data_IF_355054653395
#
_entry.id   IF_355054653395
#
_cell.length_a   1.000
_cell.length_b   1.000
_cell.length_c   1.000
_cell.angle_alpha   90.00
_cell.angle_beta   90.00
_cell.angle_gamma   90.00
#
_symmetry.space_group_name_H-M   'P 1'
#
loop_
_entity.id
_entity.type
_entity.pdbx_description
1 polymer ?
#
# COMPACT_ATOMS: atom_id res chain seq x y z
N UNK A 1 -2.80 -11.26 22.59
CA UNK A 1 -1.90 -10.58 22.00
C UNK A 1 -1.69 -9.40 22.69
N UNK A 2 -0.25 -8.86 22.28
CA UNK A 2 0.03 -7.26 23.31
C UNK A 2 0.09 -6.39 22.34
N UNK A 3 -0.72 -5.32 22.51
CA UNK A 3 -1.00 -4.54 21.25
C UNK A 3 0.48 -3.46 20.90
N UNK A 4 0.96 -3.35 21.63
CA UNK A 4 2.09 -2.24 21.63
C UNK A 4 3.29 -3.19 21.02
N UNK A 5 3.75 -4.59 21.05
CA UNK A 5 4.29 -5.68 20.25
C UNK A 5 3.91 -5.94 18.59
N UNK A 6 2.52 -5.52 18.85
CA UNK A 6 1.95 -5.47 17.05
C UNK A 6 2.46 -3.84 16.30
N UNK A 7 2.16 -2.71 17.21
CA UNK A 7 2.47 -1.46 17.00
C UNK A 7 3.96 -1.35 16.28
N UNK A 8 4.59 -1.65 16.92
CA UNK A 8 6.68 -1.61 16.68
C UNK A 8 6.95 -2.50 15.24
N UNK A 9 6.23 -3.34 15.08
CA UNK A 9 6.15 -4.73 14.21
C UNK A 9 5.31 -3.92 12.89
N UNK A 10 4.40 -3.11 13.16
CA UNK A 10 3.85 -1.95 11.70
C UNK A 10 4.25 -1.55 11.61
N UNK A 11 5.03 -0.51 12.35
CA UNK A 11 5.69 0.93 12.41
C UNK A 11 7.10 0.51 11.41
N UNK A 12 7.61 -0.75 12.22
CA UNK A 12 8.82 -1.20 11.35
C UNK A 12 8.51 -1.72 9.54
N UNK A 13 7.73 -3.00 9.55
CA UNK A 13 7.32 -3.01 8.29
C UNK A 13 7.00 -1.93 7.57
N UNK A 14 6.36 -0.86 7.91
CA UNK A 14 5.68 0.65 6.96
C UNK A 14 6.89 1.45 6.79
N UNK A 15 8.29 1.44 7.91
CA UNK A 15 9.61 1.71 7.51
C UNK A 15 10.32 1.33 6.03
N UNK A 16 9.96 -0.11 6.14
CA UNK A 16 10.74 -1.12 5.22
C UNK A 16 10.27 -0.60 3.70
N UNK A 17 8.29 -0.77 3.60
CA UNK A 17 7.70 -0.50 2.65
C UNK A 17 7.79 0.64 1.92
N UNK A 18 8.08 1.97 3.05
CA UNK A 18 8.23 3.16 2.41
C UNK A 18 9.69 3.20 1.87
N UNK A 19 10.94 2.85 2.06
CA UNK A 19 12.11 2.70 1.70
C UNK A 19 11.65 2.41 0.28
N UNK A 20 11.57 0.94 -0.23
CA UNK A 20 11.31 0.53 -1.44
C UNK A 20 10.08 0.91 -1.80
N UNK A 21 9.56 1.62 -1.89
CA UNK A 21 8.05 2.73 -2.34
C UNK A 21 9.10 4.01 -3.37
N UNK A 22 10.21 4.69 -2.53
CA UNK A 22 11.09 5.82 -2.74
C UNK A 22 11.59 4.90 -3.59
N UNK A 23 12.31 3.78 -3.47
CA UNK A 23 13.03 3.30 -4.78
C UNK A 23 13.19 3.01 -5.72
N UNK A 24 11.65 2.60 -5.67
CA UNK A 24 10.76 2.14 -6.98
C UNK A 24 10.62 3.58 -7.91
N UNK A 25 9.85 4.39 -7.27
CA UNK A 25 9.58 5.27 -7.65
C UNK A 25 10.42 6.66 -7.99
N UNK A 26 11.95 7.14 -7.71
CA UNK A 26 13.19 6.82 -8.30
C UNK A 26 13.68 6.22 -9.56
N UNK A 27 13.52 5.15 -9.42
CA UNK A 27 13.87 3.99 -10.62
C UNK A 27 13.03 4.15 -11.86
N UNK A 28 11.65 4.38 -11.80
CA UNK A 28 10.41 4.26 -13.06
C UNK A 28 10.56 5.96 -13.16
N UNK A 29 10.62 6.65 -12.55
CA UNK A 29 10.11 8.00 -12.85
C UNK A 29 11.43 9.29 -12.93
N UNK A 30 12.40 8.36 -12.67
CA UNK A 30 13.83 9.67 -12.84
C UNK A 30 14.03 10.50 -11.31
N UNK A 31 13.18 10.62 -10.33
CA UNK A 31 12.68 11.33 -9.39
C UNK A 31 13.74 11.51 -8.72
N UNK A 32 14.02 13.00 -8.37
CA UNK A 32 15.22 13.77 -7.28
C UNK A 32 14.43 13.56 -6.26
N UNK A 33 14.88 13.98 -4.76
CA UNK A 33 14.46 13.95 -3.71
C UNK A 33 13.53 14.90 -3.21
N UNK A 34 13.45 15.64 -4.01
CA UNK A 34 12.66 17.07 -3.73
C UNK A 34 11.35 16.56 -4.60
N UNK A 35 11.25 15.86 -5.59
CA UNK A 35 9.77 15.51 -6.12
C UNK A 35 9.31 14.34 -5.12
N UNK A 36 10.02 13.60 -4.91
CA UNK A 36 10.16 12.91 -4.23
C UNK A 36 9.78 12.95 -2.34
N UNK A 37 10.02 14.36 -2.15
CA UNK A 37 9.03 14.84 -0.71
C UNK A 37 7.64 15.72 -0.98
N UNK A 38 7.44 15.63 -2.41
CA UNK A 38 6.45 16.29 -3.05
C UNK A 38 5.14 15.46 -2.87
N UNK A 39 5.80 14.27 -3.40
CA UNK A 39 5.12 13.14 -3.86
C UNK A 39 4.34 12.36 -2.08
N UNK A 40 5.41 12.21 -1.47
CA UNK A 40 5.25 12.42 0.30
C UNK A 40 3.94 13.22 0.50
N UNK A 41 4.18 14.55 0.47
CA UNK A 41 3.49 15.57 0.83
C UNK A 41 1.89 15.20 0.38
N UNK A 42 1.39 15.28 -1.49
CA UNK A 42 0.71 14.95 -1.61
C UNK A 42 0.03 13.44 -2.06
N UNK A 43 0.35 12.53 -0.93
CA UNK A 43 0.41 10.91 -0.61
C UNK A 43 0.65 9.87 -1.67
N UNK A 44 0.93 10.32 -2.83
CA UNK A 44 1.43 9.75 -4.24
C UNK A 44 2.41 8.59 -3.19
N UNK A 45 3.50 9.17 -2.73
CA UNK A 45 4.65 7.79 -2.12
C UNK A 45 3.74 7.08 -1.13
N UNK A 46 2.68 7.53 -0.23
CA UNK A 46 1.62 7.17 0.95
C UNK A 46 1.06 5.97 0.07
N UNK A 47 0.45 6.23 -0.95
CA UNK A 47 -0.41 5.28 -1.61
C UNK A 47 0.41 4.26 -2.28
N UNK A 48 1.62 4.59 -2.46
CA UNK A 48 2.32 3.55 -3.02
C UNK A 48 2.63 1.97 -1.53
N UNK A 49 3.45 3.29 -0.80
CA UNK A 49 3.04 2.29 0.54
C UNK A 49 2.65 1.62 1.06
N UNK A 50 1.09 2.34 0.93
CA UNK A 50 0.56 1.52 1.65
C UNK A 50 0.08 -0.13 0.72
N UNK A 51 0.05 0.05 -0.52
CA UNK A 51 -0.09 -0.77 -1.50
C UNK A 51 0.95 -2.36 -1.24
N UNK A 52 2.14 -1.48 -1.49
CA UNK A 52 3.15 -2.41 -0.79
C UNK A 52 3.21 -2.85 0.55
N UNK A 53 2.64 -2.28 1.85
CA UNK A 53 2.72 -2.73 2.90
C UNK A 53 1.90 -3.80 3.13
N UNK A 54 0.74 -3.51 2.55
CA UNK A 54 -0.63 -3.90 2.28
C UNK A 54 -0.13 -5.76 2.03
N UNK A 55 0.46 -5.77 0.63
CA UNK A 55 0.81 -6.87 0.13
C UNK A 55 2.02 -7.93 0.76
N UNK A 56 3.02 -7.07 1.29
CA UNK A 56 3.83 -7.78 1.92
C UNK A 56 3.85 -8.80 3.21
N UNK A 57 2.71 -7.68 4.08
CA UNK A 57 2.56 -8.11 5.45
C UNK A 57 1.12 -8.38 5.83
N UNK A 58 0.35 -7.62 5.35
CA UNK A 58 -1.46 -7.56 5.56
C UNK A 58 -1.93 -9.18 4.98
N UNK A 59 -1.76 -9.45 3.75
CA UNK A 59 -2.75 -10.45 3.22
C UNK A 59 -1.85 -11.84 3.64
N UNK A 60 -0.85 -11.66 4.00
CA UNK A 60 -0.41 -13.27 4.09
C UNK A 60 -0.54 -13.62 5.94
N UNK A 61 -1.54 -12.41 6.51
CA UNK A 61 -2.37 -12.71 7.72
C UNK A 61 -1.30 -12.56 8.79
N UNK A 62 -0.03 -11.98 8.59
CA UNK A 62 1.07 -11.27 9.71
C UNK A 62 0.28 -10.52 10.70
N UNK A 63 -0.30 -9.65 10.73
CA UNK A 63 -1.23 -8.86 11.60
C UNK A 63 -2.21 -7.73 10.69
N UNK A 64 -3.01 -7.54 11.75
CA UNK A 64 -4.17 -6.66 10.96
C UNK A 64 -3.95 -5.41 11.60
N UNK A 65 -4.00 -4.23 11.20
CA UNK A 65 -4.10 -3.15 10.74
C UNK A 65 -5.56 -2.31 11.94
N UNK A 66 -4.86 -1.68 12.41
CA UNK A 66 -6.07 -0.29 13.63
C UNK A 66 -7.10 0.02 12.75
N UNK A 67 -8.22 0.35 13.04
CA UNK A 67 -9.52 1.25 11.69
C UNK A 67 -8.69 2.58 11.52
N UNK A 68 -8.09 3.07 13.02
CA UNK A 68 -7.59 4.69 12.87
C UNK A 68 -6.49 4.67 11.62
N UNK A 69 -5.68 3.73 11.56
CA UNK A 69 -4.37 3.56 10.50
C UNK A 69 -5.53 4.20 8.96
N UNK A 70 -6.54 3.50 8.61
CA UNK A 70 -6.77 4.20 7.29
C UNK A 70 -7.83 5.77 7.49
N UNK A 71 -8.34 5.86 8.84
CA UNK A 71 -8.76 6.94 9.23
C UNK A 71 -7.51 7.97 8.98
N UNK A 72 -6.53 7.98 9.65
CA UNK A 72 -5.52 8.77 8.90
C UNK A 72 -4.98 9.24 7.43
N UNK A 73 -4.95 7.94 7.00
CA UNK A 73 -4.72 7.69 5.44
C UNK A 73 -5.72 9.16 4.27
N UNK A 74 -6.82 9.31 4.88
CA UNK A 74 -8.12 10.37 4.60
C UNK A 74 -8.05 11.19 5.20
N UNK A 75 -7.88 11.34 6.44
CA UNK A 75 -7.55 12.79 6.92
C UNK A 75 -6.11 13.47 6.62
N UNK A 76 -5.20 12.58 6.32
CA UNK A 76 -3.80 14.12 5.97
C UNK A 76 -3.90 13.53 4.57
N UNK A 77 -3.97 12.76 4.01
CA UNK A 77 -3.98 12.60 2.28
C UNK A 77 -4.89 12.24 1.47
N UNK A 78 -6.24 12.80 2.10
CA UNK A 78 -7.44 12.51 1.10
C UNK A 78 -7.53 11.12 0.35
N UNK A 79 -7.03 9.81 0.88
CA UNK A 79 -6.66 8.70 0.68
C UNK A 79 -8.17 7.76 1.17
N UNK A 80 -8.90 7.43 0.38
CA UNK A 80 -9.73 6.84 1.24
C UNK A 80 -9.80 4.94 0.58
N UNK A 81 -9.64 4.84 1.54
CA UNK A 81 -9.00 3.20 1.45
C UNK A 81 -9.85 2.10 2.42
N UNK A 82 -10.73 1.14 1.41
CA UNK A 82 -11.87 0.44 2.87
C UNK A 82 -10.98 -0.87 3.11
N UNK A 83 -10.88 -0.96 4.29
CA UNK A 83 -9.73 -1.97 4.59
C UNK A 83 -10.32 -3.04 4.32
N UNK A 84 -11.08 -4.02 4.07
CA UNK A 84 -11.22 -5.21 3.15
C UNK A 84 -11.10 -4.96 1.34
N UNK A 85 -10.62 -3.79 1.31
CA UNK A 85 -10.75 -3.84 -0.26
C UNK A 85 -9.10 -4.18 -1.11
N UNK A 86 -7.99 -4.34 0.41
CA UNK A 86 -6.94 -4.48 -0.37
C UNK A 86 -6.94 -6.18 -0.17
N UNK A 87 -7.67 -6.69 1.00
CA UNK A 87 -7.16 -8.27 1.02
C UNK A 87 -8.86 -9.01 0.62
N UNK A 88 -9.84 -8.52 0.32
CA UNK A 88 -10.98 -9.35 -0.05
C UNK A 88 -10.25 -9.93 -1.60
N UNK A 89 -10.53 -11.01 -1.93
CA UNK A 89 -10.99 -11.82 -3.33
C UNK A 89 -12.23 -10.96 -3.83
N UNK A 90 -11.54 -10.69 -5.01
CA UNK A 90 -12.48 -10.21 -6.61
C UNK A 90 -12.92 -11.28 -7.43
N UNK A 91 -13.44 -11.74 -7.17
CA UNK A 91 -14.03 -12.56 -8.69
C UNK A 91 -13.76 -12.23 -9.91
N UNK A 92 -12.57 -12.36 -10.73
CA UNK A 92 -12.54 -11.82 -11.62
C UNK A 92 -12.97 -12.73 -13.08
N UNK A 93 -14.68 -13.12 -13.00
CA UNK A 93 -14.99 -14.16 -13.75
C UNK A 93 -14.21 -14.05 -14.93
N UNK A 94 -13.94 -15.56 -15.51
CA UNK A 94 -12.99 -15.89 -16.55
C UNK A 94 -13.82 -15.26 -17.92
N UNK A 95 -15.02 -14.93 -17.81
CA UNK A 95 -15.26 -14.19 -19.29
C UNK A 95 -14.57 -12.97 -19.40
N UNK A 96 -13.93 -12.11 -17.93
CA UNK A 96 -13.29 -10.59 -17.99
C UNK A 96 -11.98 -10.32 -18.67
N UNK A 97 -11.38 -12.05 -18.47
CA UNK A 97 -9.29 -12.70 -18.50
C UNK A 97 -9.63 -12.87 -20.14
N UNK A 98 -10.58 -12.94 -20.56
CA UNK A 98 -10.86 -13.74 -21.74
C UNK A 98 -11.18 -12.64 -23.12
N UNK A 99 -11.63 -11.31 -22.59
CA UNK A 99 -12.49 -10.51 -23.54
C UNK A 99 -11.15 -9.12 -23.17
N UNK A 100 -9.78 -9.51 -21.93
CA UNK A 100 -8.82 -8.54 -21.76
C UNK A 100 -7.67 -8.99 -21.75
N UNK A 101 -6.63 -9.30 -23.28
CA UNK A 101 -5.99 -10.44 -23.12
C UNK A 101 -4.53 -9.37 -22.59
N UNK A 102 -4.27 -8.54 -22.42
CA UNK A 102 -3.53 -6.86 -21.54
C UNK A 102 -3.27 -7.76 -20.37
N UNK A 103 -4.14 -9.12 -19.25
CA UNK A 103 -3.73 -9.04 -17.46
C UNK A 103 -3.41 -10.61 -17.49
N UNK A 104 -3.11 -10.80 -18.87
CA UNK A 104 -2.34 -12.45 -19.19
C UNK A 104 -1.00 -12.31 -19.02
N UNK A 105 -0.12 -10.82 -19.20
CA UNK A 105 0.68 -10.95 -19.53
C UNK A 105 1.75 -10.68 -18.13
N UNK A 106 1.42 -10.76 -17.27
CA UNK A 106 2.21 -10.59 -15.71
C UNK A 106 2.72 -11.80 -15.24
#
# INVERSE_FOLDING_TARGET
>A
MCPERDIEKIAKGWTIAMLYSKERLKRIYDWGNDQLEEAAKGGILVLETVCLFVHACVKHGQYQLPFEFWKVLHAEYGIVVYPSALTEDIDVGSSFLAKNPLFLAG
#
